data_IF_547076049498
#
_entry.id   IF_547076049498
#
_cell.length_a   1.000
_cell.length_b   1.000
_cell.length_c   1.000
_cell.angle_alpha   90.00
_cell.angle_beta   90.00
_cell.angle_gamma   90.00
#
_symmetry.space_group_name_H-M   'P 1'
#
loop_
_entity.id
_entity.type
_entity.pdbx_description
1 polymer ?
#
# COMPACT_ATOMS: atom_id res chain seq x y z
N UNK A 1 -11.20 18.21 -13.36
CA UNK A 1 -10.78 19.23 -12.34
C UNK A 1 -9.88 20.27 -12.40
N UNK A 2 -10.44 21.82 -11.78
CA UNK A 2 -9.15 22.51 -11.55
C UNK A 2 -7.60 22.24 -10.96
N UNK A 3 -6.85 21.87 -11.44
CA UNK A 3 -5.25 20.96 -10.89
C UNK A 3 -4.67 22.41 -10.73
N UNK A 4 -4.00 22.78 -9.60
CA UNK A 4 -2.71 23.11 -9.70
C UNK A 4 -1.64 22.03 -9.08
N UNK A 5 -0.42 23.03 -9.35
CA UNK A 5 1.01 21.67 -8.90
C UNK A 5 0.39 21.41 -7.51
N UNK A 6 -0.07 21.57 -6.27
CA UNK A 6 -0.15 20.84 -5.26
C UNK A 6 -1.38 20.88 -4.36
N UNK A 7 -2.28 21.86 -5.18
CA UNK A 7 -3.48 21.62 -5.01
C UNK A 7 -4.76 22.07 -5.54
N UNK A 8 -5.63 21.78 -5.45
CA UNK A 8 -7.29 21.99 -6.20
C UNK A 8 -8.18 22.68 -5.47
N UNK A 9 -9.02 24.22 -5.82
CA UNK A 9 -9.69 24.25 -4.98
C UNK A 9 -11.58 24.75 -5.94
N UNK A 10 -11.34 23.21 -6.59
CA UNK A 10 -12.74 22.71 -7.48
C UNK A 10 -13.95 22.83 -6.61
N UNK A 11 -13.54 22.26 -5.50
CA UNK A 11 -14.73 22.07 -4.43
C UNK A 11 -14.59 23.30 -3.57
N UNK A 12 -14.43 24.56 -3.37
CA UNK A 12 -14.59 25.94 -2.45
C UNK A 12 -15.95 26.23 -1.45
N UNK A 13 -15.57 26.28 -0.56
CA UNK A 13 -14.33 27.12 0.05
C UNK A 13 -13.15 25.69 0.29
N UNK A 14 -13.15 24.35 -0.14
CA UNK A 14 -12.15 23.62 0.95
C UNK A 14 -11.14 23.77 -0.34
N UNK A 15 -9.76 23.63 0.08
CA UNK A 15 -8.57 23.80 -0.60
C UNK A 15 -8.28 22.07 -0.18
N UNK A 16 -7.64 21.15 -1.22
CA UNK A 16 -7.30 19.41 -0.98
C UNK A 16 -6.18 19.81 -1.68
N UNK A 17 -4.97 19.59 -0.76
CA UNK A 17 -3.63 18.97 -1.11
C UNK A 17 -3.56 17.92 -2.12
N UNK A 18 -2.70 18.10 -3.43
CA UNK A 18 -2.81 16.98 -4.43
C UNK A 18 -1.30 16.02 -3.82
N UNK A 19 -1.71 14.57 -3.78
CA UNK A 19 -0.25 13.54 -3.76
C UNK A 19 -0.90 12.97 -4.76
N UNK A 20 -0.71 12.60 -5.77
CA UNK A 20 -0.69 11.73 -6.98
C UNK A 20 0.14 10.33 -6.64
N UNK A 21 -0.63 9.49 -7.03
CA UNK A 21 -0.69 8.38 -7.41
C UNK A 21 -1.52 7.76 -8.05
N UNK A 22 -1.08 6.31 -8.21
CA UNK A 22 -1.91 5.55 -9.23
C UNK A 22 -2.78 4.64 -8.27
N UNK A 23 -3.85 4.42 -8.53
CA UNK A 23 -4.81 2.99 -7.64
C UNK A 23 -4.75 1.52 -7.83
N UNK A 24 -4.58 1.40 -9.07
CA UNK A 24 -3.87 0.18 -9.76
C UNK A 24 -2.65 0.21 -10.02
N UNK A 25 -2.02 -0.85 -9.20
CA UNK A 25 -0.89 -1.44 -9.81
C UNK A 25 -0.60 -2.99 -9.18
N UNK A 26 -0.19 -3.56 -10.15
CA UNK A 26 0.06 -4.99 -9.86
C UNK A 26 0.48 -5.74 -10.91
N UNK A 27 0.72 -6.98 -10.76
CA UNK A 27 1.23 -8.07 -11.12
C UNK A 27 0.23 -9.24 -11.63
N UNK A 28 0.46 -10.06 -12.57
CA UNK A 28 -0.33 -10.87 -12.85
C UNK A 28 -0.76 -11.98 -12.17
N UNK A 29 -1.79 -12.13 -11.65
CA UNK A 29 -2.47 -13.95 -10.37
C UNK A 29 -2.07 -14.87 -11.03
N UNK A 30 -1.82 -15.40 -9.97
CA UNK A 30 -1.39 -17.15 -9.98
C UNK A 30 -2.46 -17.69 -10.94
N UNK A 31 -3.77 -17.28 -11.01
CA UNK A 31 -4.86 -17.78 -11.85
C UNK A 31 -4.65 -17.84 -13.31
N UNK A 32 -4.59 -18.84 -14.07
CA UNK A 32 -4.61 -18.03 -15.78
C UNK A 32 -5.82 -17.77 -16.19
N UNK A 33 -5.95 -16.68 -16.67
CA UNK A 33 -7.29 -16.21 -17.67
C UNK A 33 -7.05 -14.30 -18.15
N UNK A 34 -7.99 -14.22 -18.16
CA UNK A 34 -7.92 -12.34 -18.38
C UNK A 34 -8.78 -12.13 -17.27
N UNK A 35 -8.18 -10.95 -16.36
CA UNK A 35 -9.16 -10.82 -15.29
C UNK A 35 -9.47 -9.00 -15.11
N UNK A 36 -10.47 -8.77 -14.64
CA UNK A 36 -10.91 -7.50 -14.79
C UNK A 36 -9.84 -6.73 -13.81
N UNK A 37 -9.68 -5.75 -13.96
CA UNK A 37 -8.56 -4.61 -12.87
C UNK A 37 -9.40 -4.22 -11.67
N UNK A 38 -10.44 -4.18 -11.43
CA UNK A 38 -11.46 -3.41 -10.43
C UNK A 38 -11.48 -4.18 -9.22
N UNK A 39 -10.58 -5.76 -9.00
CA UNK A 39 -10.40 -6.36 -7.72
C UNK A 39 -9.16 -6.58 -7.16
N UNK A 40 -8.59 -5.48 -6.40
CA UNK A 40 -7.12 -5.90 -5.27
C UNK A 40 -7.44 -7.46 -5.30
N UNK A 41 -5.72 -7.74 -4.78
CA UNK A 41 -5.54 -9.43 -3.76
C UNK A 41 -3.94 -9.19 -3.56
N UNK A 42 -3.41 -10.46 -3.79
CA UNK A 42 -2.27 -11.07 -3.20
C UNK A 42 -1.08 -10.12 -4.35
N UNK A 43 -1.34 -10.27 -5.95
CA UNK A 43 -0.70 -9.70 -6.88
C UNK A 43 -0.87 -7.69 -7.04
N UNK A 44 -1.86 -7.11 -5.91
CA UNK A 44 -1.91 -5.87 -6.20
C UNK A 44 -3.05 -5.67 -6.77
N UNK A 45 -3.07 -4.47 -7.76
CA UNK A 45 -4.25 -4.52 -8.15
C UNK A 45 -5.11 -3.07 -7.79
N UNK A 46 -6.31 -3.08 -8.01
CA UNK A 46 -7.15 -2.09 -7.19
C UNK A 46 -6.98 -1.74 -5.76
N UNK A 47 -6.04 -1.28 -5.56
CA UNK A 47 -5.58 -1.07 -3.62
C UNK A 47 -5.94 0.05 -3.34
N UNK A 48 -5.62 1.32 -4.27
CA UNK A 48 -6.04 2.27 -3.58
C UNK A 48 -5.88 3.08 -2.74
N UNK A 49 -4.13 2.95 -2.00
CA UNK A 49 -3.55 3.20 -1.16
C UNK A 49 -2.77 4.52 -1.35
N UNK A 50 -3.07 5.51 -1.24
CA UNK A 50 -2.32 6.84 -0.69
C UNK A 50 -1.24 6.85 -0.75
N UNK A 51 -0.89 6.45 0.14
CA UNK A 51 0.91 6.23 0.31
C UNK A 51 1.46 5.71 -0.77
N UNK A 52 1.28 5.49 -1.97
CA UNK A 52 1.94 4.91 -2.92
C UNK A 52 2.36 6.38 -4.29
N UNK A 53 2.87 6.92 -3.51
CA UNK A 53 3.69 8.34 -4.25
C UNK A 53 5.07 8.37 -4.67
N UNK A 54 5.53 9.50 -5.39
CA UNK A 54 6.55 9.02 -5.44
C UNK A 54 7.42 9.56 -5.04
N UNK A 55 8.48 8.39 -4.74
CA UNK A 55 9.17 8.00 -3.60
C UNK A 55 9.01 7.07 -2.84
N UNK A 56 7.71 6.46 -3.00
CA UNK A 56 7.53 4.82 -2.45
C UNK A 56 8.10 3.53 -3.02
N UNK A 57 7.99 2.82 -2.77
CA UNK A 57 8.56 1.39 -3.00
C UNK A 57 7.26 0.43 -2.81
N UNK A 58 7.09 -0.17 -3.88
CA UNK A 58 5.59 -1.34 -3.74
C UNK A 58 7.08 -2.67 -4.06
N UNK A 59 6.26 -3.74 -3.15
CA UNK A 59 6.59 -4.47 -3.11
C UNK A 59 5.80 -6.04 -3.42
N UNK A 60 5.29 -6.57 -4.53
CA UNK A 60 4.58 -7.71 -4.92
C UNK A 60 5.19 -9.22 -5.03
N UNK A 61 4.58 -10.38 -4.73
CA UNK A 61 4.49 -11.41 -4.92
C UNK A 61 4.40 -12.09 -6.45
N UNK A 62 5.74 -12.00 -6.74
CA UNK A 62 5.96 -12.60 -8.40
C UNK A 62 5.50 -14.39 -8.46
N UNK A 63 4.51 -14.55 -8.94
CA UNK A 63 4.25 -16.02 -9.23
C UNK A 63 3.98 -16.74 -10.75
N UNK A 64 4.37 -15.60 -11.72
CA UNK A 64 4.33 -15.92 -13.10
C UNK A 64 5.71 -15.49 -13.48
N UNK A 65 5.91 -15.86 -14.46
CA UNK A 65 7.37 -15.91 -15.55
C UNK A 65 7.00 -13.74 -15.74
N UNK A 66 8.24 -13.23 -15.81
CA UNK A 66 8.37 -11.78 -15.75
C UNK A 66 7.04 -11.05 -15.09
N UNK A 67 6.41 -11.20 -14.28
CA UNK A 67 5.84 -10.83 -13.15
C UNK A 67 4.65 -10.08 -14.17
N UNK A 68 4.49 -9.57 -15.73
CA UNK A 68 3.85 -8.76 -16.37
C UNK A 68 3.14 -7.98 -15.24
N UNK A 69 3.86 -7.02 -14.84
CA UNK A 69 3.35 -5.57 -13.83
C UNK A 69 2.61 -4.36 -14.62
N UNK A 70 1.47 -4.08 -14.43
CA UNK A 70 0.81 -3.47 -15.04
C UNK A 70 0.44 -1.99 -13.90
N UNK A 71 0.32 -1.08 -14.13
CA UNK A 71 -0.07 0.40 -13.32
C UNK A 71 -1.47 1.24 -14.07
N UNK A 72 -2.22 1.46 -13.35
CA UNK A 72 -2.88 2.68 -14.06
C UNK A 72 -3.97 3.42 -12.81
N UNK A 73 -5.33 3.76 -13.52
CA UNK A 73 -6.13 4.75 -12.63
C UNK A 73 -5.41 5.87 -11.52
N UNK A 74 -4.71 6.67 -12.22
CA UNK A 74 -3.87 7.83 -11.74
C UNK A 74 -5.11 8.58 -10.93
N UNK A 75 -4.68 8.88 -9.66
CA UNK A 75 -5.30 10.00 -8.90
C UNK A 75 -4.49 11.11 -8.51
N UNK A 76 -4.62 12.37 -8.74
CA UNK A 76 -4.50 14.07 -8.37
C UNK A 76 -4.57 13.67 -6.16
N UNK A 77 -5.53 13.32 -5.65
CA UNK A 77 -5.62 13.03 -4.81
C UNK A 77 -6.78 12.00 -4.32
N UNK A 78 -6.59 11.42 -3.32
CA UNK A 78 -7.72 10.32 -2.69
C UNK A 78 -7.91 10.77 -0.47
N UNK A 79 -9.02 10.04 -0.18
CA UNK A 79 -8.74 10.08 1.23
C UNK A 79 -9.16 8.46 1.42
N UNK A 80 -8.88 8.04 2.54
CA UNK A 80 -8.87 6.93 2.94
C UNK A 80 -10.14 6.88 2.74
N UNK A 81 -10.08 5.15 2.20
CA UNK A 81 -12.01 4.72 2.18
C UNK A 81 -12.42 4.96 0.75
N UNK A 82 -11.67 6.02 -0.07
CA UNK A 82 -12.39 6.60 -1.47
C UNK A 82 -13.89 6.45 -1.61
N UNK A 83 -14.40 7.29 -0.35
CA UNK A 83 -16.37 6.88 0.09
C UNK A 83 -17.23 7.10 -1.20
N UNK A 84 -16.69 7.51 -1.91
CA UNK A 84 -17.64 8.12 -3.07
C UNK A 84 -17.33 7.37 -4.46
N UNK A 85 -16.79 6.40 -4.35
CA UNK A 85 -16.18 5.48 -5.28
C UNK A 85 -14.53 5.92 -6.40
N UNK A 86 -14.10 7.17 -6.24
CA UNK A 86 -13.34 7.70 -7.66
C UNK A 86 -12.53 8.68 -6.22
N UNK A 87 -11.20 8.60 -6.32
CA UNK A 87 -10.49 9.96 -6.39
C UNK A 87 -10.43 11.46 -7.28
N UNK A 88 -9.56 12.42 -6.69
CA UNK A 88 -9.49 12.82 -8.21
C UNK A 88 -8.88 12.20 -9.20
N UNK A 89 -9.81 11.98 -10.16
CA UNK A 89 -9.29 10.88 -11.34
C UNK A 89 -8.56 11.97 -12.30
N UNK A 90 -7.11 11.77 -12.77
CA UNK A 90 -6.63 12.33 -13.53
C UNK A 90 -5.84 12.14 -14.22
N UNK A 91 -5.40 12.63 -15.56
CA UNK A 91 -4.46 12.24 -17.01
C UNK A 91 -2.60 12.00 -16.19
N UNK A 92 -2.30 11.15 -15.83
CA UNK A 92 -0.60 11.03 -15.38
C UNK A 92 0.09 10.77 -16.78
N UNK A 93 1.67 11.11 -16.06
CA UNK A 93 2.54 10.67 -17.07
C UNK A 93 3.36 9.98 -15.57
N UNK A 94 3.56 9.05 -15.56
CA UNK A 94 4.78 8.31 -14.66
C UNK A 94 5.84 7.12 -14.89
N UNK A 95 6.49 7.26 -14.22
CA UNK A 95 7.93 6.73 -14.15
C UNK A 95 7.57 6.11 -13.53
N UNK A 96 8.29 4.71 -13.38
CA UNK A 96 8.46 4.01 -12.25
C UNK A 96 9.85 3.16 -12.49
N UNK A 97 10.46 2.42 -11.33
CA UNK A 97 11.87 1.75 -11.60
C UNK A 97 11.65 0.34 -10.97
N UNK A 98 11.53 -0.70 -11.94
CA UNK A 98 10.99 -2.11 -11.71
C UNK A 98 12.62 -3.00 -11.30
N UNK A 99 12.39 -3.81 -9.98
CA UNK A 99 13.56 -4.89 -10.10
C UNK A 99 13.16 -5.50 -9.41
N UNK A 100 13.93 -7.30 -9.53
CA UNK A 100 13.75 -8.85 -9.33
C UNK A 100 14.04 -8.39 -7.39
N UNK A 101 13.66 -9.07 -6.79
CA UNK A 101 13.90 -9.63 -5.58
C UNK A 101 13.66 -11.05 -5.72
N UNK A 102 14.97 -11.78 -5.71
CA UNK A 102 14.92 -13.34 -5.22
C UNK A 102 14.76 -13.81 -3.79
N UNK A 103 13.96 -14.72 -3.36
CA UNK A 103 13.66 -15.41 -2.13
C UNK A 103 13.18 -14.80 -1.65
N UNK A 104 12.42 -13.65 -1.99
CA UNK A 104 11.41 -12.97 -0.38
C UNK A 104 10.48 -13.63 0.34
N UNK A 105 9.87 -14.57 -0.15
CA UNK A 105 9.12 -15.87 0.88
C UNK A 105 7.84 -13.99 0.93
N UNK A 106 7.65 -13.31 0.49
CA UNK A 106 6.47 -12.35 0.49
C UNK A 106 5.32 -12.87 0.07
N UNK A 107 4.43 -12.82 0.28
CA UNK A 107 2.98 -13.62 0.52
C UNK A 107 1.58 -12.38 -0.18
N UNK A 108 1.96 -11.18 0.17
CA UNK A 108 1.24 -10.16 -0.08
C UNK A 108 1.84 -8.87 -0.37
N UNK A 109 1.35 -7.66 -0.80
CA UNK A 109 1.86 -6.01 -1.36
C UNK A 109 2.03 -5.85 -0.31
N UNK A 110 3.85 -5.53 -0.01
CA UNK A 110 4.10 -4.41 0.82
C UNK A 110 4.62 -3.18 0.16
N UNK A 111 4.88 -2.05 1.41
CA UNK A 111 4.25 -0.80 0.83
C UNK A 111 6.38 -0.42 1.49
N UNK A 112 6.81 0.52 1.15
CA UNK A 112 7.68 1.34 1.95
C UNK A 112 7.56 2.76 1.67
N UNK A 113 7.57 3.68 2.47
CA UNK A 113 7.07 4.95 1.84
C UNK A 113 8.87 6.14 2.55
N UNK A 114 9.09 7.16 1.37
CA UNK A 114 9.86 7.87 1.34
C UNK A 114 9.80 8.91 2.91
N UNK A 115 10.87 9.75 3.56
CA UNK A 115 10.29 10.20 4.47
C UNK A 115 9.46 11.28 4.15
N UNK A 116 8.42 11.92 5.04
CA UNK A 116 7.61 12.62 5.23
C UNK A 116 8.05 13.62 6.08
N UNK A 117 7.60 15.31 6.13
CA UNK A 117 7.67 15.93 7.08
C UNK A 117 7.15 15.54 8.30
N UNK A 118 7.84 15.80 9.22
CA UNK A 118 7.31 15.31 10.86
C UNK A 118 5.86 15.34 11.37
N UNK A 119 5.80 14.66 12.21
CA UNK A 119 6.55 13.93 12.90
C UNK A 119 6.16 12.51 12.14
N UNK A 120 7.56 11.88 12.19
CA UNK A 120 6.96 10.48 11.10
C UNK A 120 8.51 10.34 10.18
N UNK A 121 9.79 9.70 10.42
CA UNK A 121 9.97 9.25 8.98
C UNK A 121 9.26 8.56 8.05
N UNK A 122 9.72 7.48 6.85
CA UNK A 122 9.34 7.12 6.06
C UNK A 122 8.01 5.83 7.01
N UNK A 123 7.08 5.04 6.31
CA UNK A 123 6.83 4.24 6.99
C UNK A 123 6.90 2.84 6.26
N UNK A 124 6.60 1.84 6.97
CA UNK A 124 6.41 0.77 6.39
C UNK A 124 4.78 -0.24 6.39
N UNK A 125 4.38 -0.40 5.20
CA UNK A 125 2.72 -0.65 5.24
C UNK A 125 2.93 -2.19 4.76
N UNK A 126 1.90 -2.72 5.50
CA UNK A 126 1.19 -4.23 4.81
C UNK A 126 -0.15 -4.49 4.42
N UNK A 127 -0.36 -4.38 3.55
CA UNK A 127 -1.80 -4.38 2.36
C UNK A 127 -2.73 -5.44 2.17
N UNK A 128 -3.32 -5.58 3.22
CA UNK A 128 -4.28 -7.04 2.88
C UNK A 128 -5.96 -6.24 2.19
N UNK A 129 -6.28 -7.07 1.65
CA UNK A 129 -7.49 -7.10 0.55
C UNK A 129 -8.70 -8.70 0.98
N UNK A 130 -9.75 -8.30 1.06
CA UNK A 130 -10.98 -9.04 1.64
C UNK A 130 -12.32 -9.16 1.77
N UNK A 131 -13.29 -9.28 2.04
CA UNK A 131 -14.25 -8.99 1.63
C UNK A 131 -15.11 -8.75 3.03
N UNK A 132 -14.01 -9.00 4.12
CA UNK A 132 -14.27 -8.47 5.16
C UNK A 132 -13.31 -7.65 5.59
N UNK A 133 -13.83 -6.08 6.18
CA UNK A 133 -12.92 -5.08 6.46
C UNK A 133 -11.59 -5.99 7.76
N UNK A 134 -12.52 -6.70 8.57
CA UNK A 134 -11.92 -7.16 9.96
C UNK A 134 -11.28 -8.45 9.90
N UNK A 135 -10.89 -9.56 8.61
CA UNK A 135 -10.16 -10.26 8.03
C UNK A 135 -9.19 -9.74 7.39
N UNK A 136 -9.31 -8.81 6.85
CA UNK A 136 -8.23 -8.15 6.17
C UNK A 136 -7.12 -7.41 6.99
N UNK A 137 -7.62 -6.29 8.50
CA UNK A 137 -7.22 -6.24 9.29
C UNK A 137 -6.48 -6.99 10.27
N UNK A 138 -6.84 -7.78 10.16
CA UNK A 138 -6.05 -9.09 11.20
C UNK A 138 -4.94 -9.72 10.54
N UNK A 139 -5.07 -10.04 9.33
CA UNK A 139 -3.98 -10.41 8.31
C UNK A 139 -3.02 -9.27 7.79
N UNK A 140 -3.12 -8.15 7.87
CA UNK A 140 -2.50 -6.64 8.13
C UNK A 140 -1.59 -6.93 8.94
N UNK A 141 -2.24 -6.71 10.33
CA UNK A 141 -1.72 -7.47 11.63
C UNK A 141 -0.74 -8.10 11.77
N UNK A 142 -0.82 -9.62 11.35
CA UNK A 142 -0.39 -10.45 11.50
C UNK A 142 1.09 -10.46 10.82
N UNK A 143 0.91 -9.99 9.48
CA UNK A 143 2.02 -9.84 8.73
C UNK A 143 3.06 -8.85 8.81
N UNK A 144 2.07 -7.87 9.72
CA UNK A 144 3.33 -6.96 10.46
C UNK A 144 4.28 -7.61 11.62
N UNK A 145 3.63 -8.44 12.15
CA UNK A 145 4.29 -8.68 12.94
C UNK A 145 5.42 -9.79 12.99
N UNK A 146 5.03 -10.29 11.97
CA UNK A 146 6.47 -11.11 11.33
C UNK A 146 6.83 -10.46 10.35
N UNK A 147 6.71 -9.30 10.14
CA UNK A 147 8.18 -8.49 9.32
C UNK A 147 8.69 -8.19 10.51
N UNK A 148 8.27 -7.63 11.70
CA UNK A 148 8.60 -6.94 12.92
C UNK A 148 10.01 -8.10 13.42
N UNK A 149 9.69 -9.57 13.55
CA UNK A 149 10.07 -10.57 13.62
C UNK A 149 11.07 -10.73 13.54
N UNK A 150 10.79 -10.85 12.17
CA UNK A 150 11.99 -11.20 11.25
C UNK A 150 13.28 -9.95 10.86
N UNK A 151 12.78 -9.13 11.30
CA UNK A 151 13.67 -7.50 10.72
C UNK A 151 14.32 -7.20 12.45
N UNK A 152 13.86 -7.75 13.54
CA UNK A 152 14.71 -7.24 14.68
C UNK A 152 14.50 -7.97 15.89
N UNK A 153 14.36 -9.13 15.91
CA UNK A 153 14.37 -10.13 16.19
C UNK A 153 13.59 -10.20 17.75
N UNK A 154 13.07 -9.35 17.78
CA UNK A 154 11.47 -9.41 18.86
C UNK A 154 10.66 -10.70 18.94
N UNK A 155 10.44 -11.06 19.89
CA UNK A 155 9.56 -11.95 20.36
C UNK A 155 8.18 -11.71 19.84
N UNK A 156 7.37 -12.73 19.53
CA UNK A 156 6.28 -12.46 18.80
C UNK A 156 5.19 -11.83 19.77
N UNK A 157 5.10 -12.09 21.04
CA UNK A 157 4.50 -10.86 22.26
C UNK A 157 4.44 -9.65 21.83
N UNK A 158 6.13 -9.17 22.21
CA UNK A 158 6.88 -7.76 21.94
C UNK A 158 6.27 -7.09 20.84
N UNK A 159 6.38 -7.52 19.53
CA UNK A 159 6.02 -7.32 18.15
C UNK A 159 4.57 -6.78 18.08
N UNK A 160 3.57 -7.93 18.57
CA UNK A 160 1.98 -7.13 18.88
C UNK A 160 2.00 -6.48 19.92
N UNK A 161 2.57 -6.09 21.04
CA UNK A 161 2.33 -5.15 22.03
C UNK A 161 3.23 -3.51 21.11
N UNK A 162 3.81 -4.35 20.15
CA UNK A 162 4.36 -2.64 19.31
C UNK A 162 3.44 -2.05 18.11
N UNK A 163 3.09 -3.62 17.64
CA UNK A 163 1.48 -2.63 16.64
C UNK A 163 0.33 -2.37 17.60
N UNK A 164 0.24 -3.02 18.48
CA UNK A 164 -0.97 -2.05 19.38
C UNK A 164 -0.91 -0.70 19.58
N UNK A 165 0.24 -0.38 19.78
CA UNK A 165 0.68 1.05 20.55
C UNK A 165 0.99 2.06 19.36
N UNK A 166 1.73 1.52 18.19
CA UNK A 166 2.75 2.35 17.29
C UNK A 166 2.13 2.00 15.76
N UNK A 167 1.30 1.06 15.45
CA UNK A 167 1.10 0.53 14.34
C UNK A 167 -0.62 1.73 13.70
N UNK A 168 -0.50 1.70 12.33
CA UNK A 168 -2.31 2.33 11.89
C UNK A 168 -2.98 1.40 11.21
N UNK A 169 -4.05 1.27 11.62
CA UNK A 169 -5.11 0.31 10.77
C UNK A 169 -5.53 1.16 9.80
N UNK A 170 -5.44 1.38 8.55
CA UNK A 170 -6.34 2.30 7.67
C UNK A 170 -7.17 1.40 6.82
N UNK A 171 -8.58 2.04 6.27
CA UNK A 171 -9.26 1.79 5.47
C UNK A 171 -8.51 2.39 3.66
N UNK A 172 -8.06 1.50 3.26
CA UNK A 172 -7.03 2.19 1.94
C UNK A 172 -8.54 2.85 1.21
N UNK A 173 -9.24 1.93 1.06
CA UNK A 173 -10.64 1.75 0.11
C UNK A 173 -11.89 0.53 0.37
N UNK A 174 -12.76 1.21 0.55
CA UNK A 174 -14.26 0.46 0.82
C UNK A 174 -15.23 -0.11 -0.43
N UNK A 175 -14.51 0.30 -1.98
CA UNK A 175 -15.55 0.63 -2.93
C UNK A 175 -15.32 -0.12 -3.80
N UNK A 176 -14.18 -0.94 -3.74
CA UNK A 176 -13.97 -1.76 -4.80
C UNK A 176 -14.52 -3.45 -4.63
N UNK A 177 -16.08 -3.60 -4.64
CA UNK A 177 -17.39 -4.09 -4.34
C UNK A 177 -16.61 -5.53 -5.07
N UNK A 178 -16.38 -6.78 -4.54
CA UNK A 178 -17.04 -6.98 -2.99
C UNK A 178 -16.01 -7.36 -2.51
N UNK A 179 -14.43 -6.40 -2.68
CA UNK A 179 -13.53 -6.78 -1.54
C UNK A 179 -13.00 -5.02 -1.17
N UNK A 180 -12.61 -4.85 -0.14
CA UNK A 180 -12.05 -3.74 0.70
C UNK A 180 -10.56 -4.16 0.79
N UNK A 181 -10.19 -3.13 1.11
CA UNK A 181 -8.55 -2.87 1.30
C UNK A 181 -8.45 -2.26 2.16
N UNK A 182 -7.57 -2.71 3.48
CA UNK A 182 -6.69 -2.24 4.75
C UNK A 182 -5.53 -2.13 5.06
N UNK A 183 -4.66 -0.91 4.99
CA UNK A 183 -3.05 -1.22 5.39
C UNK A 183 -3.07 -0.71 6.65
N UNK A 184 -2.03 -1.81 7.35
CA UNK A 184 -1.24 -1.84 8.66
C UNK A 184 -0.04 -1.24 8.49
N UNK A 185 -0.20 0.76 8.70
CA UNK A 185 1.43 1.41 8.65
C UNK A 185 1.86 1.28 9.88
N UNK A 186 2.99 1.13 10.12
CA UNK A 186 3.98 1.76 11.42
C UNK A 186 5.36 2.17 10.75
N UNK A 187 5.36 3.65 11.74
CA UNK A 187 6.59 4.50 11.12
C UNK A 187 8.19 3.68 10.82
N UNK A 188 9.13 4.24 10.34
CA UNK A 188 10.54 4.15 10.07
C UNK A 188 10.79 4.50 11.88
N UNK A 189 11.00 5.76 11.99
CA UNK A 189 11.18 6.12 12.86
C UNK A 189 11.30 5.97 14.81
N UNK A 190 10.71 4.50 14.81
CA UNK A 190 9.99 3.60 16.24
C UNK A 190 11.01 2.78 16.22
N UNK A 191 11.45 1.77 14.92
CA UNK A 191 12.50 1.46 15.55
C UNK A 191 14.19 1.42 14.85
N UNK A 192 15.17 1.52 15.03
CA UNK A 192 16.51 1.16 14.63
C UNK A 192 16.55 0.81 13.07
N UNK A 193 17.83 1.50 12.34
CA UNK A 193 17.76 1.35 11.07
C UNK A 193 19.15 -0.25 10.91
N UNK A 194 17.92 -1.63 10.46
CA UNK A 194 18.10 -3.00 10.50
C UNK A 194 18.89 -3.10 9.82
N UNK A 195 19.54 -1.97 8.68
CA UNK A 195 20.95 -2.52 7.78
C UNK A 195 20.50 -2.84 6.88
N UNK A 196 19.82 -4.25 6.49
CA UNK A 196 19.18 -4.86 5.45
C UNK A 196 18.31 -5.23 5.66
N UNK A 197 17.33 -4.82 5.40
CA UNK A 197 15.74 -5.40 4.95
C UNK A 197 15.37 -6.81 4.43
N UNK A 198 14.92 -7.36 5.49
CA UNK A 198 14.37 -8.91 4.84
C UNK A 198 12.34 -8.66 4.23
N UNK A 199 12.58 -8.05 3.17
CA UNK A 199 11.37 -7.93 2.51
C UNK A 199 10.45 -9.72 2.80
N UNK A 200 9.95 -9.86 4.30
CA UNK A 200 9.23 -11.30 4.02
C UNK A 200 8.29 -11.40 5.30
N UNK A 201 7.64 -12.17 5.27
CA UNK A 201 5.57 -12.37 5.91
C UNK A 201 5.72 -13.25 6.14
N UNK A 202 7.10 -15.13 6.04
CA UNK A 202 6.10 -15.82 6.68
C UNK A 202 7.34 -16.76 7.68
#
# INVERSE_FOLDING_TARGET
WKLDASSTKSLSPAVVPLQPFCGVMGVAPAEPGEFRTRAPGTFGGNMDVKELVAGSTLFLPVVNDGGLFSLGDPHAAQGDGEVCINGIECPATVRVKISVLKDSGLTGPMITTAPRPAPGGGEWLMIESDKDALAAARQATNRMIDFLVANWELRPEHAYLLCSVAMDLRLSQVVNTPVVTVSASISKSILPDPGRLVITNS
#
